data_IF_519253891254
#
_entry.id   IF_519253891254
#
_cell.length_a   1.000
_cell.length_b   1.000
_cell.length_c   1.000
_cell.angle_alpha   90.00
_cell.angle_beta   90.00
_cell.angle_gamma   90.00
#
_symmetry.space_group_name_H-M   'P 1'
#
loop_
_entity.id
_entity.type
_entity.pdbx_description
1 polymer ?
#
# COMPACT_ATOMS: atom_id res chain seq x y z
N UNK A 1 -10.58 28.46 71.86
CA UNK A 1 -8.45 28.50 71.75
C UNK A 1 -8.30 27.94 70.31
N UNK A 2 -7.43 27.40 69.18
CA UNK A 2 -7.25 26.84 68.30
C UNK A 2 -8.17 27.05 67.08
N UNK A 3 -7.75 27.96 66.31
CA UNK A 3 -7.02 27.41 65.03
C UNK A 3 -7.31 26.49 63.93
N UNK A 4 -7.70 26.68 63.09
CA UNK A 4 -7.23 26.35 61.86
C UNK A 4 -7.35 26.87 60.57
N UNK A 5 -6.60 27.61 59.84
CA UNK A 5 -7.41 28.44 58.61
C UNK A 5 -7.03 27.37 57.49
N UNK A 6 -7.66 27.28 56.50
CA UNK A 6 -7.49 27.48 54.52
C UNK A 6 -7.04 25.89 54.19
N UNK A 7 -7.52 26.10 53.42
CA UNK A 7 -7.15 25.70 51.79
C UNK A 7 -6.84 23.96 51.07
N UNK A 8 -7.32 23.18 50.69
CA UNK A 8 -7.17 22.32 49.97
C UNK A 8 -8.18 21.74 48.83
N UNK A 9 -8.77 22.84 47.81
CA UNK A 9 -9.73 21.95 46.64
C UNK A 9 -8.70 20.98 45.95
N UNK A 10 -9.27 19.65 46.60
CA UNK A 10 -8.61 18.19 45.61
C UNK A 10 -9.35 18.15 45.15
N UNK A 11 -9.77 18.75 43.69
CA UNK A 11 -10.68 18.61 42.26
C UNK A 11 -9.80 17.18 41.88
N UNK A 12 -10.97 16.43 41.95
CA UNK A 12 -11.02 14.74 41.30
C UNK A 12 -10.62 15.42 39.94
N UNK A 13 -9.11 15.94 39.21
CA UNK A 13 -9.26 15.24 38.07
C UNK A 13 -9.79 14.31 37.35
N UNK A 14 -10.71 13.63 37.08
CA UNK A 14 -11.08 12.74 35.71
C UNK A 14 -10.15 13.34 34.37
N UNK A 15 -8.80 12.59 34.19
CA UNK A 15 -8.31 12.50 33.18
C UNK A 15 -9.51 11.68 32.05
N UNK A 16 -10.25 12.25 31.35
CA UNK A 16 -10.79 11.71 30.00
C UNK A 16 -9.83 11.93 29.37
N UNK A 17 -8.82 10.56 28.81
CA UNK A 17 -8.29 10.00 28.10
C UNK A 17 -8.92 10.04 26.98
N UNK A 18 -9.73 11.33 26.39
CA UNK A 18 -10.45 10.97 24.47
C UNK A 18 -9.25 11.04 23.49
N UNK A 19 -8.73 9.10 23.63
CA UNK A 19 -7.90 8.53 22.65
C UNK A 19 -8.96 8.84 21.32
N UNK A 20 -8.84 9.97 20.59
CA UNK A 20 -9.43 10.56 19.14
C UNK A 20 -8.24 9.80 18.37
N UNK A 21 -7.82 8.46 18.42
CA UNK A 21 -6.71 8.20 17.19
C UNK A 21 -7.35 7.31 16.65
N UNK A 22 -8.21 7.93 15.37
CA UNK A 22 -8.76 6.58 14.85
C UNK A 22 -7.37 5.95 14.30
N UNK A 23 -7.15 5.02 14.31
CA UNK A 23 -5.76 4.53 13.34
C UNK A 23 -6.36 4.41 11.71
N UNK A 24 -5.57 4.96 10.98
CA UNK A 24 -5.78 4.74 9.78
C UNK A 24 -5.95 3.48 9.37
N UNK A 25 -7.39 3.19 8.54
CA UNK A 25 -7.70 1.42 8.57
C UNK A 25 -6.75 0.98 7.29
N UNK A 26 -5.60 -0.61 7.28
CA UNK A 26 -5.33 -0.58 6.06
C UNK A 26 -6.27 -0.81 4.95
N UNK A 27 -6.17 -1.08 3.65
CA UNK A 27 -6.79 -1.05 2.60
C UNK A 27 -6.75 -2.23 2.09
N UNK A 28 -8.36 -2.32 1.83
CA UNK A 28 -8.60 -3.93 1.61
C UNK A 28 -7.81 -4.37 0.61
N UNK A 29 -7.21 -5.34 0.84
CA UNK A 29 -5.69 -5.76 -0.65
C UNK A 29 -6.70 -6.17 -1.76
N UNK A 30 -8.12 -6.71 -1.61
CA UNK A 30 -8.89 -7.13 -2.63
C UNK A 30 -9.37 -6.28 -3.48
N UNK A 31 -9.99 -4.89 -2.83
CA UNK A 31 -10.34 -3.74 -3.48
C UNK A 31 -9.75 -3.08 -4.20
N UNK A 32 -8.46 -3.04 -3.37
CA UNK A 32 -7.34 -2.60 -3.97
C UNK A 32 -6.50 -2.79 -5.00
N UNK A 33 -6.30 -4.63 -5.36
CA UNK A 33 -6.00 -5.15 -6.66
C UNK A 33 -6.89 -4.68 -7.73
N UNK A 34 -7.86 -4.89 -6.94
CA UNK A 34 -9.56 -5.09 -8.31
C UNK A 34 -8.97 -3.32 -8.59
N UNK A 35 -9.17 -2.33 -8.07
CA UNK A 35 -8.97 -0.93 -8.25
C UNK A 35 -7.80 -1.14 -9.36
N UNK A 36 -6.42 -1.11 -9.16
CA UNK A 36 -5.23 -0.80 -9.61
C UNK A 36 -4.96 -1.93 -11.08
N UNK A 37 -5.63 -2.89 -11.17
CA UNK A 37 -6.34 -3.04 -12.15
C UNK A 37 -7.14 -2.71 -13.66
N UNK A 38 -8.71 -2.33 -12.93
CA UNK A 38 -9.35 -1.60 -13.60
C UNK A 38 -9.09 -0.07 -14.14
N UNK A 39 -7.92 0.66 -13.66
CA UNK A 39 -7.64 1.62 -13.79
C UNK A 39 -6.02 1.65 -14.16
N UNK A 40 -5.81 0.38 -14.74
CA UNK A 40 -4.43 0.46 -15.98
C UNK A 40 -3.25 0.55 -14.91
N UNK A 41 -3.13 0.66 -14.03
CA UNK A 41 -2.27 0.30 -13.27
C UNK A 41 -1.60 -0.59 -13.96
N UNK A 42 0.20 -0.64 -14.11
CA UNK A 42 0.96 -1.87 -14.35
C UNK A 42 1.99 -2.07 -13.22
N UNK A 43 2.24 -3.36 -13.00
CA UNK A 43 2.97 -4.18 -12.46
C UNK A 43 4.11 -5.05 -12.64
N UNK A 44 5.12 -4.34 -13.02
CA UNK A 44 6.26 -5.35 -13.34
C UNK A 44 7.30 -5.79 -13.12
N UNK A 45 7.38 -7.54 -12.97
CA UNK A 45 8.39 -7.95 -12.19
C UNK A 45 8.88 -9.60 -12.64
N UNK A 46 9.22 -10.25 -11.33
CA UNK A 46 9.95 -11.28 -12.08
C UNK A 46 9.44 -12.49 -11.00
N UNK A 47 9.08 -13.59 -11.43
CA UNK A 47 8.37 -14.88 -10.95
C UNK A 47 9.35 -14.82 -9.36
N UNK A 48 10.65 -14.95 -9.83
CA UNK A 48 11.84 -15.66 -8.80
C UNK A 48 12.12 -14.37 -7.57
N UNK A 49 11.84 -13.40 -8.11
CA UNK A 49 12.40 -11.94 -7.50
C UNK A 49 11.68 -11.80 -6.19
N UNK A 50 12.74 -11.78 -5.22
CA UNK A 50 12.01 -11.83 -3.55
C UNK A 50 11.08 -10.85 -3.16
N UNK A 51 11.52 -9.73 -3.78
CA UNK A 51 11.04 -8.53 -3.37
C UNK A 51 9.61 -8.70 -4.23
N UNK A 52 9.25 -9.10 -5.38
CA UNK A 52 7.91 -9.55 -6.01
C UNK A 52 7.13 -10.25 -5.13
N UNK A 53 8.06 -11.60 -4.82
CA UNK A 53 6.78 -12.33 -4.25
C UNK A 53 6.44 -11.93 -2.58
N UNK A 54 7.71 -10.45 -2.08
CA UNK A 54 6.76 -9.74 -1.10
C UNK A 54 6.12 -9.10 -0.92
N UNK A 55 5.95 -8.42 -2.59
CA UNK A 55 5.17 -7.52 -2.44
C UNK A 55 3.33 -8.51 -2.65
N UNK A 56 3.83 -9.57 -3.46
CA UNK A 56 2.33 -10.14 -3.61
C UNK A 56 2.12 -10.43 -2.36
N UNK A 57 2.92 -10.94 -1.33
CA UNK A 57 2.59 -11.25 -0.02
C UNK A 57 1.56 -10.20 0.90
N UNK A 58 1.65 -9.28 0.78
CA UNK A 58 1.02 -8.15 0.91
C UNK A 58 -0.50 -8.24 0.79
N UNK A 59 -0.45 -8.30 -0.50
CA UNK A 59 -1.85 -8.81 -0.78
C UNK A 59 -2.58 -10.13 -0.71
N UNK A 60 -1.61 -10.60 -0.28
CA UNK A 60 -2.45 -12.58 -0.09
C UNK A 60 -3.02 -13.17 -1.22
N UNK A 61 -4.42 -13.85 -1.19
CA UNK A 61 -4.77 -14.09 -2.40
C UNK A 61 -5.08 -13.42 -3.21
N UNK A 62 -5.78 -11.72 -2.75
CA UNK A 62 -6.00 -11.38 -4.05
C UNK A 62 -4.93 -10.85 -4.91
N UNK A 63 -3.08 -10.88 -4.41
CA UNK A 63 -2.15 -10.79 -5.63
C UNK A 63 -2.24 -11.52 -7.49
N UNK A 64 -3.80 -12.63 -7.02
CA UNK A 64 -3.75 -13.54 -8.37
C UNK A 64 -4.30 -12.20 -9.37
N UNK A 65 -5.24 -11.21 -8.81
CA UNK A 65 -5.44 -10.31 -9.15
C UNK A 65 -5.23 -9.10 -9.73
N UNK A 66 -3.47 -9.05 -9.27
CA UNK A 66 -2.68 -7.88 -9.96
C UNK A 66 -2.83 -7.84 -11.40
N UNK A 67 -2.31 -6.66 -11.92
CA UNK A 67 -2.11 -5.94 -13.14
C UNK A 67 -0.69 -6.15 -13.21
N UNK A 68 -0.48 -7.81 -13.32
CA UNK A 68 1.38 -8.15 -13.33
C UNK A 68 1.64 -8.47 -14.87
N UNK A 69 2.99 -7.91 -15.14
CA UNK A 69 3.67 -8.68 -16.25
C UNK A 69 4.62 -9.18 -15.32
N UNK A 70 5.07 -10.62 -15.99
CA UNK A 70 6.25 -11.21 -16.22
C UNK A 70 7.57 -10.51 -16.96
N UNK A 71 8.59 -10.41 -16.08
CA UNK A 71 10.00 -9.91 -17.01
C UNK A 71 10.99 -10.74 -17.31
N UNK A 72 10.79 -12.14 -16.35
CA UNK A 72 11.88 -13.04 -15.73
C UNK A 72 11.49 -14.56 -16.71
N UNK A 73 10.47 -14.65 -17.87
CA UNK A 73 10.28 -15.57 -18.79
C UNK A 73 10.41 -15.55 -19.97
N UNK A 74 11.66 -15.23 -20.59
CA UNK A 74 11.52 -14.33 -21.76
C UNK A 74 11.47 -15.56 -22.85
N UNK A 75 10.88 -16.99 -22.75
CA UNK A 75 11.20 -17.81 -23.10
C UNK A 75 9.20 -18.00 -23.39
N UNK A 76 9.11 -18.47 -22.40
CA UNK A 76 7.40 -18.71 -21.70
C UNK A 76 6.74 -17.74 -22.01
N UNK A 77 7.14 -16.42 -21.94
CA UNK A 77 6.15 -15.23 -21.73
C UNK A 77 6.74 -14.23 -23.36
N UNK A 78 7.50 -14.39 -24.51
CA UNK A 78 7.71 -13.57 -25.07
C UNK A 78 7.28 -11.43 -24.83
N UNK A 79 6.30 -12.09 -25.02
CA UNK A 79 5.81 -10.33 -25.15
C UNK A 79 5.63 -9.90 -23.83
N UNK A 80 5.53 -10.65 -23.01
CA UNK A 80 5.62 -10.12 -21.57
C UNK A 80 6.69 -9.25 -21.25
N UNK A 81 7.83 -10.43 -21.29
CA UNK A 81 9.41 -9.72 -21.33
C UNK A 81 9.48 -8.82 -22.13
N UNK A 82 9.12 -8.53 -23.62
CA UNK A 82 9.40 -7.57 -24.25
C UNK A 82 9.12 -5.89 -23.97
N UNK A 83 7.52 -6.12 -22.87
CA UNK A 83 7.05 -5.30 -22.75
C UNK A 83 8.17 -4.17 -21.52
N UNK A 84 8.66 -5.35 -20.72
CA UNK A 84 9.32 -5.16 -20.12
C UNK A 84 10.72 -4.33 -20.31
N UNK A 85 11.10 -4.55 -21.50
CA UNK A 85 12.08 -4.01 -21.93
C UNK A 85 11.78 -2.63 -22.85
N UNK A 86 10.72 -2.37 -23.74
CA UNK A 86 9.97 -1.72 -23.86
C UNK A 86 9.66 -0.29 -23.32
N UNK A 87 9.67 -0.92 -21.87
CA UNK A 87 9.04 0.21 -20.68
C UNK A 87 10.42 0.20 -19.94
N UNK A 88 11.60 0.39 -20.33
CA UNK A 88 12.59 0.48 -19.48
C UNK A 88 12.72 0.03 -18.07
N UNK A 89 12.10 -1.46 -17.98
CA UNK A 89 11.65 -1.89 -16.78
C UNK A 89 13.57 -2.45 -16.18
N UNK A 90 14.22 -1.31 -15.00
CA UNK A 90 15.34 -1.59 -14.68
C UNK A 90 15.55 -1.98 -13.05
N UNK A 91 14.59 -1.95 -12.37
CA UNK A 91 14.47 -2.75 -11.10
C UNK A 91 13.14 -3.45 -10.96
N UNK A 92 13.17 -4.41 -9.98
CA UNK A 92 11.62 -5.37 -9.67
C UNK A 92 11.48 -5.29 -8.15
N UNK A 93 10.14 -5.05 -8.12
CA UNK A 93 8.99 -4.35 -8.75
C UNK A 93 9.30 -2.84 -9.07
N UNK A 94 8.35 -2.95 -9.93
CA UNK A 94 8.34 -1.61 -10.43
C UNK A 94 6.59 -1.55 -11.26
N UNK A 95 6.20 -0.23 -10.37
CA UNK A 95 4.81 0.40 -10.75
C UNK A 95 4.81 1.05 -11.46
N UNK A 96 3.96 1.50 -12.89
CA UNK A 96 3.57 2.39 -13.44
C UNK A 96 2.23 2.56 -13.75
N UNK A 97 1.97 3.89 -13.65
CA UNK A 97 0.83 4.62 -13.53
C UNK A 97 0.31 4.84 -15.46
N UNK A 98 -1.31 4.81 -16.01
CA UNK A 98 -1.33 5.23 -17.18
C UNK A 98 -0.70 6.67 -18.01
N UNK A 99 -0.59 7.47 -16.92
CA UNK A 99 -0.27 8.97 -17.16
C UNK A 99 1.80 8.51 -17.29
N UNK A 100 2.42 7.80 -16.78
CA UNK A 100 3.55 7.35 -16.99
C UNK A 100 4.27 7.44 -15.31
N UNK A 101 3.86 7.74 -14.59
CA UNK A 101 4.41 7.97 -13.15
C UNK A 101 4.94 6.45 -12.72
N UNK A 102 6.14 6.40 -11.99
CA UNK A 102 6.78 5.16 -11.86
C UNK A 102 7.20 5.20 -10.22
N UNK A 103 7.16 3.92 -9.39
CA UNK A 103 7.51 3.87 -8.45
C UNK A 103 8.17 1.90 -8.39
N UNK A 104 9.33 2.22 -8.04
CA UNK A 104 10.58 1.11 -8.16
C UNK A 104 10.36 0.69 -6.51
N UNK A 105 10.74 -0.84 -6.72
CA UNK A 105 10.58 -1.25 -5.24
C UNK A 105 9.21 -1.67 -4.58
N UNK A 106 8.98 -2.26 -3.57
CA UNK A 106 7.88 -2.83 -2.97
C UNK A 106 7.07 -1.72 -2.34
N UNK A 107 5.98 -1.39 -2.61
CA UNK A 107 5.49 -0.73 -2.28
C UNK A 107 4.00 -1.25 -1.23
N UNK A 108 4.11 -0.53 -0.08
CA UNK A 108 3.19 -0.84 1.28
C UNK A 108 1.28 -0.62 0.60
N UNK A 109 0.30 -1.04 0.96
CA UNK A 109 -0.80 -1.18 0.06
C UNK A 109 -1.46 0.19 0.75
N UNK A 110 -0.94 1.09 1.55
CA UNK A 110 -1.46 2.30 1.45
C UNK A 110 -0.93 3.34 0.60
N UNK A 111 0.62 2.92 0.43
CA UNK A 111 1.22 3.88 -0.08
C UNK A 111 0.79 4.13 -1.75
N UNK A 112 0.40 2.20 -2.21
CA UNK A 112 -0.14 2.20 -3.34
C UNK A 112 -1.72 2.55 -3.82
N UNK A 113 -2.63 2.69 -2.45
CA UNK A 113 -4.05 3.24 -2.41
C UNK A 113 -3.91 4.90 -3.30
N UNK A 114 -2.89 5.53 -2.07
CA UNK A 114 -3.07 7.42 -2.27
C UNK A 114 -2.22 7.11 -3.84
N UNK A 115 -1.33 6.87 -4.05
CA UNK A 115 -0.47 6.87 -5.19
C UNK A 115 -1.56 6.76 -6.19
N UNK A 116 -2.08 6.04 -6.46
CA UNK A 116 -3.08 5.05 -7.55
C UNK A 116 -4.41 6.05 -7.70
N UNK A 117 -4.63 6.92 -6.35
CA UNK A 117 -5.57 7.82 -6.25
C UNK A 117 -7.07 7.31 -6.21
N UNK A 118 -6.88 6.19 -5.56
CA UNK A 118 -7.98 5.12 -4.65
C UNK A 118 -8.61 6.31 -4.23
N UNK A 119 -10.09 5.88 -4.03
CA UNK A 119 -10.74 7.25 -3.46
C UNK A 119 -10.87 6.22 -1.96
N UNK A 120 -11.26 7.14 -0.95
CA UNK A 120 -11.41 6.84 0.36
C UNK A 120 -12.30 5.43 0.66
N UNK A 121 -13.16 6.57 -0.30
CA UNK A 121 -14.62 4.99 0.56
C UNK A 121 -15.30 4.72 -1.63
N UNK A 122 -14.63 3.55 -1.48
CA UNK A 122 -15.51 2.44 -3.03
C UNK A 122 -16.80 3.09 -3.44
#
# INVERSE_FOLDING_TARGET
MFKALLLGALTSVNIIFVGNGAAKAVPDPGALADFLSQTKVTYYGSWRCPACQYQGRLFGDAAVRLPYVECGKPKELPIQAAACKRQEILAYPTWILPNGERREGVQSLEDLKIWSGMPRNP
#
